data_IF_084766287129
#
_entry.id   IF_084766287129
#
_cell.length_a   1.000
_cell.length_b   1.000
_cell.length_c   1.000
_cell.angle_alpha   90.00
_cell.angle_beta   90.00
_cell.angle_gamma   90.00
#
_symmetry.space_group_name_H-M   'P 1'
#
loop_
_entity.id
_entity.type
_entity.pdbx_description
1 polymer ?
#
# COMPACT_ATOMS: atom_id res chain seq x y z
N UNK A 1 -51.24 25.77 -20.23
CA UNK A 1 -51.64 25.56 -18.74
C UNK A 1 -50.21 25.32 -18.08
N UNK A 2 -49.77 25.67 -16.87
CA UNK A 2 -48.83 25.52 -16.17
C UNK A 2 -49.36 24.21 -15.15
N UNK A 3 -48.24 23.02 -15.09
CA UNK A 3 -47.46 22.15 -14.02
C UNK A 3 -45.88 21.97 -14.10
N UNK A 4 -45.16 22.70 -13.80
CA UNK A 4 -43.97 22.78 -12.86
C UNK A 4 -44.34 22.07 -11.71
N UNK A 5 -44.05 20.54 -11.49
CA UNK A 5 -43.59 20.24 -10.14
C UNK A 5 -42.66 19.37 -10.13
N UNK A 6 -41.56 19.98 -9.46
CA UNK A 6 -40.29 18.69 -8.88
C UNK A 6 -40.19 17.53 -8.75
N UNK A 7 -38.93 17.34 -8.63
CA UNK A 7 -38.78 16.48 -7.68
C UNK A 7 -37.12 14.98 -8.37
N UNK A 8 -36.55 15.27 -8.39
CA UNK A 8 -35.12 14.41 -8.26
C UNK A 8 -33.81 14.56 -8.37
N UNK A 9 -34.11 15.38 -6.85
CA UNK A 9 -32.25 15.43 -6.22
C UNK A 9 -32.09 14.22 -5.27
N UNK A 10 -31.59 13.56 -5.75
CA UNK A 10 -31.18 12.33 -4.84
C UNK A 10 -29.48 12.57 -4.83
N UNK A 11 -29.65 13.71 -3.83
CA UNK A 11 -28.21 14.20 -3.81
C UNK A 11 -28.02 13.07 -2.38
N UNK A 12 -26.75 12.56 -2.58
CA UNK A 12 -25.95 12.23 -1.39
C UNK A 12 -26.63 11.50 0.10
N UNK A 13 -26.16 10.21 0.11
CA UNK A 13 -26.71 9.29 0.79
C UNK A 13 -25.05 8.15 1.08
N UNK A 14 -24.11 9.05 1.14
CA UNK A 14 -22.78 8.62 1.80
C UNK A 14 -22.14 9.85 2.22
N UNK A 15 -22.64 10.24 3.44
CA UNK A 15 -21.92 11.38 3.85
C UNK A 15 -22.36 11.80 5.44
N UNK A 16 -22.99 10.48 6.30
CA UNK A 16 -22.86 10.51 7.77
C UNK A 16 -22.19 9.70 8.28
N UNK A 17 -21.04 10.13 8.42
CA UNK A 17 -19.84 9.71 9.50
C UNK A 17 -20.67 10.00 10.83
N UNK A 18 -21.72 9.28 11.17
CA UNK A 18 -22.81 9.49 12.53
C UNK A 18 -21.41 8.86 13.37
N UNK A 19 -20.63 9.45 14.26
CA UNK A 19 -20.02 9.20 15.61
C UNK A 19 -20.17 7.78 16.14
N UNK A 20 -20.43 7.25 15.93
CA UNK A 20 -20.78 5.61 16.79
C UNK A 20 -20.25 5.45 17.92
N UNK A 21 -20.95 5.62 18.81
CA UNK A 21 -20.77 5.85 20.03
C UNK A 21 -20.48 4.24 20.55
N UNK A 22 -19.05 3.74 20.83
CA UNK A 22 -18.70 2.68 21.05
C UNK A 22 -19.36 2.16 22.46
N UNK A 23 -20.20 1.29 22.25
CA UNK A 23 -21.06 0.86 23.46
C UNK A 23 -20.37 0.35 24.58
N UNK A 24 -20.72 1.21 25.71
CA UNK A 24 -19.98 0.67 26.97
C UNK A 24 -19.22 -0.28 27.35
N UNK A 25 -19.96 -1.13 26.41
CA UNK A 25 -19.79 -3.05 26.76
C UNK A 25 -18.42 -3.15 25.62
N UNK A 26 -18.26 -2.43 24.85
CA UNK A 26 -17.35 -2.61 24.03
C UNK A 26 -16.15 -1.92 24.37
N UNK A 27 -16.48 -1.05 24.70
CA UNK A 27 -15.10 0.23 25.95
C UNK A 27 -14.47 -0.90 27.13
N UNK A 28 -15.54 -1.47 26.97
CA UNK A 28 -14.80 -2.22 28.31
C UNK A 28 -13.97 -3.17 28.00
N UNK A 29 -14.42 -3.95 26.66
CA UNK A 29 -13.68 -5.11 26.43
C UNK A 29 -12.37 -4.28 25.37
N UNK A 30 -12.37 -2.98 24.36
CA UNK A 30 -11.20 -2.68 24.16
C UNK A 30 -10.07 -2.51 24.87
N UNK A 31 -10.61 -2.02 26.11
CA UNK A 31 -9.47 -1.38 27.28
C UNK A 31 -9.04 -2.63 28.30
N UNK A 32 -9.87 -3.96 27.56
CA UNK A 32 -9.37 -5.39 27.99
C UNK A 32 -8.62 -6.03 27.05
N UNK A 33 -8.54 -5.29 26.11
CA UNK A 33 -7.83 -6.35 25.44
C UNK A 33 -6.34 -4.80 24.54
N UNK A 34 -6.50 -3.83 25.12
CA UNK A 34 -5.34 -2.86 25.37
C UNK A 34 -4.80 -3.40 26.60
N UNK A 35 -5.19 -3.65 27.41
CA UNK A 35 -4.45 -4.14 28.89
C UNK A 35 -3.29 -5.36 28.65
N UNK A 36 -4.26 -6.41 27.73
CA UNK A 36 -3.32 -7.25 27.65
C UNK A 36 -1.97 -7.46 26.51
N UNK A 37 -2.21 -6.14 26.02
CA UNK A 37 -0.91 -5.41 24.99
C UNK A 37 -0.83 -6.57 23.60
N UNK A 38 -0.18 -5.92 22.38
CA UNK A 38 -0.50 -6.83 21.29
C UNK A 38 0.23 -8.07 21.42
N UNK A 39 -0.57 -8.71 20.19
CA UNK A 39 0.28 -10.89 20.64
C UNK A 39 1.74 -10.46 20.08
N UNK A 40 2.22 -11.14 20.58
CA UNK A 40 4.07 -11.21 20.16
C UNK A 40 3.85 -11.73 18.41
N UNK A 41 3.16 -12.59 18.06
CA UNK A 41 3.19 -12.76 16.57
C UNK A 41 2.63 -11.48 15.62
N UNK A 42 2.39 -10.52 16.02
CA UNK A 42 2.29 -9.44 15.72
C UNK A 42 3.13 -8.70 15.41
N UNK A 43 4.38 -8.82 16.38
CA UNK A 43 5.80 -8.14 16.18
C UNK A 43 6.86 -9.14 15.76
N UNK A 44 6.47 -10.15 15.21
CA UNK A 44 7.27 -10.94 14.04
C UNK A 44 6.82 -10.69 12.46
N UNK A 45 8.16 -10.47 12.30
CA UNK A 45 8.19 -9.80 10.74
C UNK A 45 7.38 -11.44 10.01
N UNK A 46 6.68 -10.61 8.66
CA UNK A 46 5.63 -12.20 7.98
C UNK A 46 6.59 -13.19 7.50
N UNK A 47 7.80 -12.79 7.16
CA UNK A 47 9.08 -13.83 6.66
C UNK A 47 10.17 -13.04 7.08
N UNK A 48 10.85 -14.37 7.40
CA UNK A 48 12.68 -13.57 7.65
C UNK A 48 13.15 -13.49 5.90
N UNK A 49 14.45 -12.54 6.48
CA UNK A 49 15.32 -11.61 5.35
C UNK A 49 15.62 -12.65 3.93
N UNK A 50 15.32 -13.80 3.64
CA UNK A 50 15.73 -14.79 2.55
C UNK A 50 14.59 -14.68 1.57
N UNK A 51 13.32 -14.94 2.46
CA UNK A 51 12.06 -15.04 2.10
C UNK A 51 12.03 -13.50 1.14
N UNK A 52 11.84 -12.47 1.97
CA UNK A 52 11.79 -10.80 1.43
C UNK A 52 12.88 -10.78 0.33
N UNK A 53 14.10 -11.19 0.01
CA UNK A 53 15.24 -11.03 -0.96
C UNK A 53 14.37 -11.80 -2.13
N UNK A 54 14.09 -13.39 -1.71
CA UNK A 54 13.07 -13.77 -2.91
C UNK A 54 11.60 -13.56 -3.36
N UNK A 55 11.10 -12.59 -2.65
CA UNK A 55 9.89 -11.71 -3.22
C UNK A 55 10.45 -10.44 -3.76
N UNK A 56 11.70 -9.83 -3.38
CA UNK A 56 12.04 -8.63 -3.57
C UNK A 56 12.90 -9.01 -5.57
N UNK A 57 13.22 -10.28 -5.47
CA UNK A 57 13.85 -10.41 -6.94
C UNK A 57 12.46 -10.99 -7.76
N UNK A 58 11.63 -11.13 -7.30
CA UNK A 58 10.18 -11.30 -8.42
C UNK A 58 9.39 -10.00 -8.81
N UNK A 59 9.65 -9.13 -8.08
CA UNK A 59 9.31 -7.99 -7.76
C UNK A 59 9.96 -6.87 -8.84
N UNK A 60 11.39 -6.94 -9.27
CA UNK A 60 12.36 -6.40 -9.74
C UNK A 60 11.90 -7.03 -11.02
N UNK A 61 11.86 -8.52 -11.16
CA UNK A 61 11.22 -8.82 -12.42
C UNK A 61 9.91 -8.53 -13.36
N UNK A 62 9.07 -8.16 -12.61
CA UNK A 62 7.88 -7.60 -12.93
C UNK A 62 7.63 -6.54 -13.23
N UNK A 63 8.36 -5.91 -12.07
CA UNK A 63 8.86 -4.07 -12.84
C UNK A 63 9.83 -4.28 -14.47
N UNK A 64 10.55 -5.05 -14.66
CA UNK A 64 11.04 -5.26 -15.88
C UNK A 64 9.46 -5.24 -16.94
N UNK A 65 9.27 -6.28 -16.66
CA UNK A 65 8.16 -7.11 -17.81
C UNK A 65 7.34 -5.72 -18.10
N UNK A 66 6.96 -5.19 -17.06
CA UNK A 66 6.00 -3.42 -16.94
C UNK A 66 6.52 -2.62 -18.08
N UNK A 67 8.31 -2.14 -17.22
CA UNK A 67 8.83 -1.29 -18.30
C UNK A 67 9.21 -1.53 -19.81
N UNK A 68 9.33 -3.03 -19.91
CA UNK A 68 9.45 -3.65 -21.37
C UNK A 68 7.85 -3.73 -21.99
N UNK A 69 6.85 -3.61 -21.58
CA UNK A 69 5.34 -3.45 -22.11
C UNK A 69 5.03 -2.14 -22.24
N UNK A 70 5.74 -1.28 -21.32
CA UNK A 70 5.37 0.52 -21.82
C UNK A 70 6.44 0.80 -22.63
N UNK A 71 8.05 0.49 -22.75
CA UNK A 71 8.77 0.53 -24.17
C UNK A 71 8.01 0.08 -26.00
N UNK A 72 7.38 -0.96 -26.00
CA UNK A 72 6.25 -1.16 -26.40
C UNK A 72 5.25 -0.42 -27.29
N UNK A 73 4.68 0.61 -26.28
CA UNK A 73 3.62 1.60 -26.44
C UNK A 73 4.53 2.46 -27.04
N UNK A 74 5.90 2.70 -27.35
CA UNK A 74 7.18 3.95 -27.29
C UNK A 74 7.28 3.66 -28.69
N UNK A 75 7.14 4.94 -29.61
CA UNK A 75 7.57 5.33 -31.16
C UNK A 75 9.38 4.16 -31.17
N UNK A 76 9.66 4.28 -32.93
CA UNK A 76 10.41 3.09 -33.21
C UNK A 76 11.35 3.90 -32.61
N UNK A 77 11.85 4.87 -32.83
CA UNK A 77 13.36 5.55 -32.79
C UNK A 77 13.52 5.93 -30.98
N UNK A 78 12.53 5.84 -30.35
CA UNK A 78 12.66 5.95 -28.72
C UNK A 78 12.78 4.60 -28.35
N UNK A 79 12.35 3.35 -28.47
CA UNK A 79 11.98 2.12 -28.11
C UNK A 79 13.06 1.02 -27.94
N UNK A 80 14.65 1.47 -28.48
CA UNK A 80 15.61 0.95 -28.32
C UNK A 80 16.15 1.50 -27.00
N UNK A 81 16.24 2.72 -26.78
CA UNK A 81 16.89 3.54 -26.04
C UNK A 81 15.87 2.95 -24.81
N UNK A 82 14.46 2.94 -24.59
CA UNK A 82 13.85 2.55 -23.13
C UNK A 82 13.61 1.07 -23.16
N UNK A 83 14.29 -0.03 -24.05
CA UNK A 83 14.46 -0.97 -23.34
C UNK A 83 15.69 -1.64 -23.61
N UNK A 84 16.84 -0.48 -23.50
CA UNK A 84 17.96 -0.47 -23.21
C UNK A 84 18.09 -0.28 -21.49
N UNK A 85 17.42 0.79 -21.21
CA UNK A 85 17.45 1.53 -19.37
C UNK A 85 16.57 0.38 -18.84
N UNK A 86 15.40 0.38 -19.23
CA UNK A 86 15.08 -0.98 -18.75
C UNK A 86 15.52 -2.34 -17.92
N UNK A 87 16.77 -2.80 -19.31
CA UNK A 87 17.02 -3.62 -18.94
C UNK A 87 18.44 -2.98 -17.77
N UNK A 88 18.87 -2.04 -17.82
CA UNK A 88 20.14 -1.41 -17.08
C UNK A 88 19.20 -1.26 -15.50
N UNK A 89 18.25 -0.86 -15.41
CA UNK A 89 17.52 -0.82 -14.48
C UNK A 89 17.48 -2.31 -13.67
N UNK A 90 17.13 -3.02 -14.25
CA UNK A 90 17.01 -4.63 -13.56
C UNK A 90 18.18 -5.03 -13.43
N UNK A 91 19.49 -4.79 -14.40
CA UNK A 91 20.71 -5.45 -13.63
C UNK A 91 21.03 -5.05 -12.43
N UNK A 92 21.38 -3.30 -12.18
CA UNK A 92 21.47 -3.03 -10.92
C UNK A 92 20.62 -3.17 -10.23
N UNK A 93 19.34 -3.52 -10.16
CA UNK A 93 18.35 -3.42 -8.94
C UNK A 93 18.58 -5.18 -8.11
N UNK A 94 18.85 -5.91 -9.49
CA UNK A 94 19.10 -7.39 -8.75
C UNK A 94 20.86 -7.06 -8.02
N UNK A 95 21.94 -6.36 -8.59
CA UNK A 95 23.48 -6.08 -8.07
C UNK A 95 22.78 -5.92 -6.61
N UNK A 96 22.06 -4.98 -6.27
CA UNK A 96 21.37 -3.87 -5.01
C UNK A 96 20.22 -4.57 -4.18
N UNK A 97 19.44 -5.80 -4.46
CA UNK A 97 18.40 -6.98 -3.65
C UNK A 97 18.41 -6.48 -2.70
N UNK A 98 19.63 -6.98 -1.62
CA UNK A 98 19.80 -6.42 0.25
C UNK A 98 19.57 -4.93 0.06
N UNK A 99 20.00 -4.17 -0.23
CA UNK A 99 19.62 -2.92 -0.15
C UNK A 99 17.99 -2.21 -0.36
N UNK A 100 17.62 -3.00 -1.04
CA UNK A 100 16.21 -2.63 -1.78
C UNK A 100 15.28 -3.06 -0.68
N UNK A 101 15.86 -4.46 -0.46
CA UNK A 101 15.07 -4.64 0.90
C UNK A 101 15.20 -4.08 2.33
N UNK A 102 16.08 -3.55 2.54
CA UNK A 102 16.50 -2.95 3.65
C UNK A 102 15.77 -1.55 3.35
N UNK A 103 15.77 -1.27 2.53
CA UNK A 103 14.92 0.20 2.67
C UNK A 103 13.20 0.38 2.22
N UNK A 104 13.11 -1.04 1.64
CA UNK A 104 11.13 -1.03 2.18
C UNK A 104 11.19 -1.62 3.45
N UNK A 105 11.88 -2.00 4.11
CA UNK A 105 11.59 -2.57 5.43
C UNK A 105 11.72 -1.48 6.52
N UNK A 106 12.70 -0.41 5.71
CA UNK A 106 12.48 1.21 7.08
C UNK A 106 11.85 2.13 6.30
N UNK A 107 10.77 1.78 5.43
CA UNK A 107 9.41 2.52 5.20
C UNK A 107 8.38 2.37 5.69
N UNK A 108 8.54 0.50 5.98
CA UNK A 108 7.30 0.38 6.76
C UNK A 108 7.21 0.65 8.22
N UNK A 109 8.31 0.86 8.86
CA UNK A 109 8.62 1.82 10.36
C UNK A 109 7.46 2.69 10.45
N UNK A 110 7.23 3.62 10.19
CA UNK A 110 6.26 4.29 10.52
C UNK A 110 5.06 3.69 11.27
N UNK A 111 5.58 3.41 12.85
CA UNK A 111 4.50 3.71 13.29
C UNK A 111 4.12 4.54 13.88
N UNK A 112 3.11 5.07 12.94
CA UNK A 112 1.56 6.13 13.35
C UNK A 112 1.76 5.88 15.16
N UNK A 113 2.46 7.45 15.40
CA UNK A 113 2.74 7.90 16.96
C UNK A 113 0.85 7.94 17.19
N UNK A 114 0.52 6.70 18.28
CA UNK A 114 -0.76 6.94 18.51
C UNK A 114 -1.10 8.24 19.38
N UNK A 115 -1.62 8.89 18.86
CA UNK A 115 -2.05 10.68 19.26
C UNK A 115 -2.44 9.91 20.59
N UNK A 116 -2.24 10.61 21.73
CA UNK A 116 -2.67 10.52 23.28
C UNK A 116 -3.71 11.09 22.93
N UNK A 117 -5.02 10.78 23.75
CA UNK A 117 -5.92 11.16 23.79
C UNK A 117 -5.70 11.46 25.06
N UNK A 118 -6.30 13.14 24.48
CA UNK A 118 -6.21 14.07 25.84
C UNK A 118 -7.69 13.72 26.37
#
# INVERSE_FOLDING_TARGET
>A
MKRLILGAALVGLCGVAAAQSTPPAVVQHQQGELARGEPARWLKEDGGAQAQMAIKRKEIGAALNEALNDCRKMSAGERAGCVKEARATYARDLANVKELVAQSNTMGGVRETVVPVQ
#
